data_IF_584138179405
#
_entry.id   IF_584138179405
#
_cell.length_a   1.000
_cell.length_b   1.000
_cell.length_c   1.000
_cell.angle_alpha   90.00
_cell.angle_beta   90.00
_cell.angle_gamma   90.00
#
_symmetry.space_group_name_H-M   'P 1'
#
loop_
_entity.id
_entity.type
_entity.pdbx_description
1 polymer ?
#
# COMPACT_ATOMS: atom_id res chain seq x y z
N UNK A 1 11.31 -6.16 0.02
CA UNK A 1 11.35 -5.93 1.54
C UNK A 1 12.25 -6.27 1.86
N UNK A 2 13.30 -6.63 1.80
CA UNK A 2 14.94 -7.19 2.34
C UNK A 2 15.44 -5.95 1.70
N UNK A 3 15.55 -6.08 0.33
CA UNK A 3 16.63 -5.37 -0.31
C UNK A 3 16.57 -3.58 -0.50
N UNK A 4 14.87 -3.43 -0.18
CA UNK A 4 14.48 -2.25 0.45
C UNK A 4 15.04 -1.47 1.56
N UNK A 5 15.10 -2.57 2.95
CA UNK A 5 15.71 -2.41 4.33
C UNK A 5 17.00 -2.25 4.25
N UNK A 6 17.56 -2.99 3.47
CA UNK A 6 19.32 -2.71 2.71
C UNK A 6 19.80 -1.14 2.43
N UNK A 7 18.78 -0.76 1.27
CA UNK A 7 19.08 0.76 1.08
C UNK A 7 19.01 1.47 2.26
N UNK A 8 17.82 1.69 2.92
CA UNK A 8 16.70 2.26 3.95
C UNK A 8 17.53 2.46 5.27
N UNK A 9 18.25 1.44 5.57
CA UNK A 9 18.00 0.68 7.16
C UNK A 9 18.65 1.91 8.22
N UNK A 10 19.22 2.50 7.95
CA UNK A 10 19.07 4.42 8.91
C UNK A 10 17.20 4.95 8.98
N UNK A 11 16.72 5.00 8.38
CA UNK A 11 15.42 5.59 8.48
C UNK A 11 14.58 4.37 9.57
N UNK A 12 14.70 3.14 9.93
CA UNK A 12 14.33 2.15 10.20
C UNK A 12 14.27 2.04 11.67
N UNK A 13 13.94 1.57 12.85
CA UNK A 13 14.56 0.68 13.62
C UNK A 13 13.96 -0.71 13.57
N UNK A 14 15.07 -1.78 14.15
CA UNK A 14 14.71 -3.07 14.00
C UNK A 14 13.65 -3.75 14.18
N UNK A 15 12.93 -2.98 15.24
CA UNK A 15 11.25 -3.09 15.34
C UNK A 15 10.38 -3.13 14.19
N UNK A 16 10.69 -1.60 13.30
CA UNK A 16 9.83 -1.57 12.82
C UNK A 16 9.58 -2.59 11.76
N UNK A 17 11.42 -2.69 10.56
CA UNK A 17 11.46 -3.38 9.70
C UNK A 17 10.77 -4.94 9.68
N UNK A 18 11.11 -5.23 11.25
CA UNK A 18 10.68 -6.59 11.71
C UNK A 18 9.31 -7.05 11.41
N UNK A 19 8.39 -5.40 12.19
CA UNK A 19 7.07 -5.54 11.76
C UNK A 19 6.01 -6.09 10.52
N UNK A 20 7.15 -5.06 9.78
CA UNK A 20 7.11 -4.89 8.12
C UNK A 20 7.18 -6.47 7.64
N UNK A 21 8.34 -6.42 7.95
CA UNK A 21 8.28 -8.02 7.43
C UNK A 21 7.65 -8.71 7.24
N UNK A 22 7.02 -9.14 8.59
CA UNK A 22 6.46 -10.14 9.12
C UNK A 22 4.77 -9.81 8.85
N UNK A 23 4.51 -8.35 8.69
CA UNK A 23 3.25 -8.27 8.10
C UNK A 23 3.54 -8.80 6.38
N UNK A 24 4.27 -8.80 5.56
CA UNK A 24 4.36 -9.12 4.12
C UNK A 24 4.64 -10.78 4.24
N UNK A 25 5.31 -11.01 5.41
CA UNK A 25 5.10 -12.96 5.28
C UNK A 25 3.38 -13.49 5.35
N UNK A 26 2.99 -12.58 6.21
CA UNK A 26 1.19 -13.33 6.88
C UNK A 26 -0.07 -12.88 6.56
N UNK A 27 0.14 -11.52 5.19
CA UNK A 27 -1.04 -10.82 4.93
C UNK A 27 -1.82 -11.75 3.66
N UNK A 28 -1.44 -12.54 3.57
CA UNK A 28 -1.80 -14.12 2.60
C UNK A 28 -2.48 -14.93 2.92
N UNK A 29 -1.92 -14.90 4.29
CA UNK A 29 -1.99 -16.56 5.17
C UNK A 29 -4.07 -17.24 4.47
N UNK A 30 -4.76 -16.08 4.14
CA UNK A 30 -6.36 -16.33 3.98
C UNK A 30 -6.17 -16.69 2.99
N UNK A 31 -5.77 -16.64 1.72
CA UNK A 31 -5.61 -16.65 0.90
C UNK A 31 -5.56 -18.59 0.58
N UNK A 32 -5.07 -19.06 1.75
CA UNK A 32 -4.99 -20.79 2.19
C UNK A 32 -6.98 -21.27 2.37
N UNK A 33 -7.79 -20.53 1.53
CA UNK A 33 -9.30 -21.04 2.45
C UNK A 33 -9.49 -21.73 1.44
N UNK A 34 -10.53 -22.48 1.28
CA UNK A 34 -11.01 -23.55 -0.21
C UNK A 34 -11.53 -22.31 -1.42
N UNK A 35 -12.27 -21.26 -0.31
CA UNK A 35 -13.36 -20.80 -1.32
C UNK A 35 -12.58 -19.68 -2.62
N UNK A 36 -11.27 -18.89 -1.95
CA UNK A 36 -9.99 -18.49 -2.64
C UNK A 36 -9.67 -19.52 -3.71
N UNK A 37 -9.37 -20.50 -3.14
CA UNK A 37 -8.60 -21.66 -4.32
C UNK A 37 -9.32 -22.13 -5.18
N UNK A 38 -10.46 -22.15 -5.21
CA UNK A 38 -12.11 -22.62 -6.20
C UNK A 38 -11.78 -21.07 -7.18
N UNK A 39 -11.15 -20.06 -7.05
CA UNK A 39 -11.27 -18.66 -7.57
C UNK A 39 -10.18 -18.82 -8.82
N UNK A 40 -8.87 -18.76 -7.97
CA UNK A 40 -7.28 -19.10 -8.97
C UNK A 40 -7.24 -20.48 -9.39
N UNK A 41 -7.97 -21.42 -8.83
CA UNK A 41 -7.50 -22.90 -9.61
C UNK A 41 -8.56 -23.43 -10.45
N UNK A 42 -8.31 -23.23 -11.33
CA UNK A 42 -9.69 -23.78 -12.50
C UNK A 42 -10.12 -24.98 -12.40
N UNK A 43 -8.69 -26.13 -11.63
CA UNK A 43 -9.24 -27.63 -11.67
C UNK A 43 -9.72 -28.11 -10.50
N UNK A 44 -10.68 -26.86 -9.84
CA UNK A 44 -11.66 -26.77 -8.74
C UNK A 44 -12.82 -26.56 -8.78
N UNK A 45 -13.74 -27.39 -8.13
CA UNK A 45 -15.52 -26.94 -8.41
C UNK A 45 -15.34 -25.59 -7.76
N UNK A 46 -15.88 -24.47 -8.65
CA UNK A 46 -16.49 -23.14 -8.14
C UNK A 46 -17.44 -23.33 -6.74
N UNK A 47 -17.29 -22.97 -5.95
CA UNK A 47 -18.41 -22.79 -4.90
C UNK A 47 -19.28 -21.48 -4.91
N UNK A 48 -20.89 -21.62 -4.68
CA UNK A 48 -21.56 -19.87 -4.53
C UNK A 48 -21.51 -19.58 -3.71
N UNK A 49 -20.94 -20.23 -2.36
CA UNK A 49 -20.45 -19.28 -0.93
C UNK A 49 -20.08 -17.65 -1.21
N UNK A 50 -20.19 -16.61 -0.30
CA UNK A 50 -19.55 -15.40 -0.41
C UNK A 50 -18.27 -15.61 0.39
N UNK A 51 -16.92 -15.22 -0.21
CA UNK A 51 -15.94 -15.21 0.54
C UNK A 51 -15.75 -14.37 1.66
N UNK A 52 -15.58 -14.20 2.51
CA UNK A 52 -14.76 -13.61 3.69
C UNK A 52 -13.34 -12.92 2.80
N UNK A 53 -13.28 -11.95 3.09
CA UNK A 53 -11.91 -11.31 2.76
C UNK A 53 -10.64 -11.93 3.56
N UNK A 54 -9.41 -12.42 2.16
CA UNK A 54 -8.63 -13.21 2.84
C UNK A 54 -7.69 -12.33 3.96
N UNK A 55 -7.78 -11.11 3.84
CA UNK A 55 -7.11 -10.24 5.08
C UNK A 55 -7.35 -10.22 6.27
N UNK A 56 -8.64 -10.12 6.66
CA UNK A 56 -9.60 -11.03 7.82
C UNK A 56 -9.05 -12.22 8.29
N UNK A 57 -8.89 -13.15 7.43
CA UNK A 57 -8.81 -14.81 7.69
C UNK A 57 -7.27 -14.76 8.39
N UNK A 58 -6.49 -13.90 7.38
CA UNK A 58 -5.07 -13.59 7.78
C UNK A 58 -4.51 -12.98 9.18
N UNK A 59 -5.30 -12.21 9.23
CA UNK A 59 -4.96 -11.23 10.71
C UNK A 59 -5.38 -11.99 11.69
N UNK A 60 -6.75 -12.70 11.78
CA UNK A 60 -7.50 -13.59 12.83
C UNK A 60 -6.48 -15.01 13.38
N UNK A 61 -5.51 -14.81 12.34
CA UNK A 61 -4.65 -16.41 12.44
C UNK A 61 -3.37 -15.91 13.27
N UNK A 62 -3.37 -14.95 13.26
CA UNK A 62 -2.16 -13.92 14.12
C UNK A 62 -2.48 -14.81 15.73
N UNK A 63 -0.88 -14.90 15.80
CA UNK A 63 -0.60 -15.28 17.59
C UNK A 63 0.04 -14.37 17.97
N UNK A 64 -0.85 -13.34 19.06
CA UNK A 64 0.28 -11.89 19.82
C UNK A 64 1.26 -12.35 20.35
N UNK A 65 0.93 -13.91 21.23
CA UNK A 65 2.52 -14.96 22.18
C UNK A 65 3.11 -14.91 21.14
N UNK A 66 3.01 -15.52 19.81
CA UNK A 66 4.07 -15.72 18.85
C UNK A 66 4.50 -14.19 18.39
N UNK A 67 4.01 -13.71 18.13
CA UNK A 67 4.79 -12.80 17.07
C UNK A 67 5.36 -11.73 18.36
N UNK A 68 4.90 -11.33 19.39
CA UNK A 68 5.85 -11.07 20.72
C UNK A 68 7.20 -12.04 21.03
N UNK A 69 7.42 -12.97 21.21
CA UNK A 69 8.48 -13.83 20.52
C UNK A 69 9.21 -13.93 19.56
N UNK A 70 8.72 -13.29 18.70
CA UNK A 70 9.34 -13.64 17.48
C UNK A 70 10.37 -12.15 16.88
N UNK A 71 9.79 -10.99 18.04
CA UNK A 71 9.65 -9.62 17.68
C UNK A 71 10.26 -9.09 18.71
N UNK A 72 11.50 -8.65 19.22
CA UNK A 72 11.98 -8.95 20.42
C UNK A 72 11.66 -6.91 20.78
N UNK A 73 11.47 -6.73 21.57
CA UNK A 73 10.48 -5.66 22.66
C UNK A 73 9.33 -4.79 21.62
N UNK A 74 8.26 -5.69 20.85
CA UNK A 74 7.19 -6.09 19.91
C UNK A 74 6.15 -5.75 21.66
N UNK A 75 5.31 -4.55 21.50
CA UNK A 75 4.41 -4.09 22.94
C UNK A 75 2.66 -4.35 21.92
N UNK A 76 1.92 -3.78 23.09
CA UNK A 76 0.66 -4.46 22.52
C UNK A 76 0.29 -3.87 21.18
N UNK A 77 0.45 -2.26 21.41
CA UNK A 77 0.52 -1.06 20.44
C UNK A 77 0.59 -1.63 19.05
N UNK A 78 2.14 -2.40 19.22
CA UNK A 78 2.78 -2.98 17.98
C UNK A 78 1.74 -4.04 17.20
N UNK A 79 1.89 -5.65 18.52
CA UNK A 79 0.55 -6.33 17.82
C UNK A 79 -0.64 -5.35 17.01
N UNK A 80 -1.19 -4.97 17.75
CA UNK A 80 -2.63 -4.29 17.35
C UNK A 80 -2.00 -3.36 16.12
N UNK A 81 -1.19 -2.62 15.75
CA UNK A 81 -0.85 -2.23 13.85
C UNK A 81 -0.58 -3.07 12.89
N UNK A 82 0.35 -4.28 13.67
CA UNK A 82 0.18 -5.34 12.71
C UNK A 82 -0.90 -5.89 12.10
N UNK A 83 -1.80 -6.27 13.19
CA UNK A 83 -2.87 -6.86 13.33
C UNK A 83 -4.01 -5.88 12.13
N UNK A 84 -4.23 -4.66 12.43
CA UNK A 84 -4.95 -3.91 11.62
C UNK A 84 -3.93 -3.46 9.77
N UNK A 85 -3.08 -3.54 9.59
CA UNK A 85 -2.37 -3.57 8.60
C UNK A 85 -2.97 -4.91 7.67
N UNK A 86 -2.46 -6.07 8.32
CA UNK A 86 -2.82 -7.08 7.82
C UNK A 86 -4.33 -7.05 7.34
N UNK A 87 -5.17 -6.98 8.76
CA UNK A 87 -6.54 -6.89 8.74
C UNK A 87 -7.12 -6.27 7.31
N UNK A 88 -6.72 -4.80 7.01
CA UNK A 88 -6.84 -4.00 6.07
C UNK A 88 -6.10 -3.79 5.22
N UNK A 89 -5.22 -4.70 4.38
CA UNK A 89 -4.49 -4.20 3.54
C UNK A 89 -4.80 -4.10 2.21
N UNK A 90 -6.34 -4.51 1.77
CA UNK A 90 -7.27 -4.55 1.37
C UNK A 90 -8.47 -3.40 1.52
N UNK A 91 -8.63 -2.48 1.32
CA UNK A 91 -9.75 -1.92 1.85
C UNK A 91 -11.24 -2.81 1.82
N UNK A 92 -11.36 -2.75 2.65
CA UNK A 92 -13.04 -3.99 2.34
C UNK A 92 -13.91 -3.82 3.61
N UNK A 93 -14.82 -3.57 3.05
CA UNK A 93 -16.17 -3.73 4.03
C UNK A 93 -15.62 -4.95 5.45
N UNK A 94 -16.02 -4.52 6.23
CA UNK A 94 -16.30 -5.58 7.59
C UNK A 94 -17.79 -5.47 8.44
N UNK A 95 -18.54 -6.37 7.95
CA UNK A 95 -20.12 -6.95 8.13
C UNK A 95 -20.38 -8.12 8.71
N UNK A 96 -18.91 -9.19 9.30
CA UNK A 96 -19.12 -10.09 9.51
C UNK A 96 -19.24 -10.27 10.98
N UNK A 97 -19.91 -11.21 11.84
CA UNK A 97 -20.09 -11.82 13.09
C UNK A 97 -18.99 -12.58 13.61
N UNK A 98 -18.27 -12.67 14.77
CA UNK A 98 -17.39 -13.39 15.35
C UNK A 98 -18.39 -15.01 14.88
N UNK A 99 -19.75 -15.15 14.54
CA UNK A 99 -20.03 -16.74 14.62
C UNK A 99 -19.66 -16.60 12.79
N UNK A 100 -19.71 -15.76 12.14
CA UNK A 100 -19.55 -15.86 10.53
C UNK A 100 -18.19 -16.49 10.45
N UNK A 101 -17.17 -15.96 10.94
CA UNK A 101 -15.48 -16.19 11.04
C UNK A 101 -15.72 -17.69 11.40
N UNK A 102 -16.02 -17.65 12.65
CA UNK A 102 -15.55 -19.28 13.21
C UNK A 102 -16.26 -20.24 12.04
N UNK A 103 -17.96 -20.33 11.66
CA UNK A 103 -18.23 -20.52 10.81
C UNK A 103 -17.47 -21.45 9.30
N UNK A 104 -16.96 -20.05 8.69
CA UNK A 104 -16.08 -20.01 8.22
C UNK A 104 -15.29 -20.69 7.85
N UNK A 105 -14.30 -20.50 9.66
CA UNK A 105 -12.72 -21.15 9.46
C UNK A 105 -12.85 -22.75 9.46
N UNK A 106 -14.18 -22.93 10.49
CA UNK A 106 -14.13 -24.25 10.64
C UNK A 106 -14.44 -25.02 9.13
N UNK A 107 -15.14 -24.35 8.23
CA UNK A 107 -15.79 -25.08 6.87
C UNK A 107 -15.32 -25.01 6.19
N UNK A 108 -14.48 -24.11 5.67
CA UNK A 108 -13.18 -23.80 4.71
C UNK A 108 -11.78 -22.93 4.59
N UNK A 109 -11.24 -22.80 5.87
CA UNK A 109 -9.82 -22.65 5.66
C UNK A 109 -9.33 -23.64 7.13
N UNK A 110 -9.45 -23.81 8.27
CA UNK A 110 -8.66 -24.68 9.23
C UNK A 110 -7.90 -25.93 8.07
N UNK A 111 -8.98 -26.61 7.29
CA UNK A 111 -7.90 -27.70 6.28
C UNK A 111 -7.22 -27.53 5.96
N UNK A 112 -7.32 -26.14 4.81
CA UNK A 112 -6.76 -26.18 4.23
C UNK A 112 -5.23 -25.25 4.79
N UNK A 113 -4.91 -24.40 5.66
CA UNK A 113 -4.41 -23.93 6.45
C UNK A 113 -3.45 -25.08 6.32
N UNK A 114 -3.77 -26.27 7.26
CA UNK A 114 -3.18 -27.44 7.23
C UNK A 114 -2.13 -27.91 6.21
N UNK A 115 -3.12 -28.10 4.93
CA UNK A 115 -2.87 -28.79 3.73
C UNK A 115 -1.88 -28.33 3.03
N UNK A 116 -2.27 -26.66 2.32
CA UNK A 116 -1.10 -25.55 1.98
C UNK A 116 0.08 -25.61 2.68
N UNK A 117 0.28 -25.04 4.16
CA UNK A 117 0.89 -24.35 5.13
C UNK A 117 1.51 -25.47 6.19
N UNK A 118 1.46 -26.41 5.95
CA UNK A 118 1.98 -27.46 6.84
C UNK A 118 1.27 -27.01 8.52
N UNK A 119 0.69 -25.97 8.69
CA UNK A 119 0.90 -25.33 9.85
C UNK A 119 -0.67 -25.83 10.71
N UNK A 120 0.71 -26.98 11.50
CA UNK A 120 -0.57 -27.52 12.89
C UNK A 120 -1.51 -26.74 13.42
N UNK A 121 -0.85 -25.74 14.03
CA UNK A 121 -0.82 -25.13 15.27
C UNK A 121 -1.70 -23.81 14.74
N UNK A 122 -1.83 -23.38 13.66
CA UNK A 122 -3.09 -22.20 13.58
C UNK A 122 -3.58 -21.51 14.38
N UNK A 123 -3.51 -20.57 15.36
CA UNK A 123 -4.66 -20.75 16.70
C UNK A 123 -5.51 -19.11 16.01
N UNK A 124 -6.80 -19.44 15.37
CA UNK A 124 -7.57 -18.91 14.57
C UNK A 124 -8.42 -18.02 15.84
N UNK A 125 -8.79 -16.82 16.03
CA UNK A 125 -9.34 -16.00 17.10
C UNK A 125 -10.19 -14.93 16.36
N UNK A 126 -11.68 -14.77 16.51
CA UNK A 126 -12.54 -13.81 16.15
C UNK A 126 -12.44 -12.62 17.19
N UNK A 127 -11.76 -13.10 18.36
CA UNK A 127 -11.36 -11.88 19.00
C UNK A 127 -10.50 -11.12 18.91
N UNK A 128 -9.55 -11.41 18.35
CA UNK A 128 -8.36 -10.37 17.56
C UNK A 128 -8.99 -9.30 16.90
N UNK A 129 -10.01 -8.70 16.42
CA UNK A 129 -10.85 -7.84 16.55
C UNK A 129 -10.75 -6.77 17.26
N UNK A 130 -11.33 -7.28 18.41
CA UNK A 130 -10.86 -6.20 19.65
C UNK A 130 -9.71 -5.60 19.76
N UNK A 131 -8.73 -5.72 19.26
CA UNK A 131 -7.32 -5.30 19.15
C UNK A 131 -6.83 -4.74 18.04
N UNK A 132 -7.62 -4.17 16.83
CA UNK A 132 -7.55 -3.60 15.96
C UNK A 132 -7.69 -2.18 16.53
N UNK A 133 -6.82 -1.29 15.63
CA UNK A 133 -6.92 0.33 15.35
C UNK A 133 -8.15 1.04 15.40
N UNK A 134 -8.67 0.71 14.08
CA UNK A 134 -9.91 1.35 14.24
C UNK A 134 -10.70 -0.10 13.26
N UNK A 135 -11.88 0.34 13.42
CA UNK A 135 -13.05 -1.27 12.35
C UNK A 135 -13.73 0.02 11.80
N UNK A 136 -14.48 -0.50 10.54
CA UNK A 136 -15.15 -0.03 9.60
C UNK A 136 -16.76 -0.85 9.55
N UNK A 137 -16.72 -1.73 10.74
CA UNK A 137 -17.61 -2.03 11.20
C UNK A 137 -18.39 -1.12 12.28
N UNK A 138 -19.35 -0.52 11.60
CA UNK A 138 -19.84 0.40 13.16
C UNK A 138 -20.63 0.30 14.64
N UNK A 139 -20.46 -1.25 14.74
CA UNK A 139 -20.85 -2.26 15.95
C UNK A 139 -19.79 -2.26 16.79
N UNK A 140 -18.95 -2.04 16.42
CA UNK A 140 -17.26 -2.30 17.19
C UNK A 140 -16.75 -0.79 17.92
N UNK A 141 -16.41 -1.54 19.23
CA UNK A 141 -16.16 -0.02 20.02
C UNK A 141 -14.73 -0.20 20.18
N UNK A 142 -13.36 0.22 20.09
CA UNK A 142 -12.32 0.07 19.93
C UNK A 142 -11.87 1.05 20.39
N UNK A 143 -10.33 0.74 21.22
CA UNK A 143 -9.70 2.07 22.09
C UNK A 143 -9.39 3.10 21.16
N UNK A 144 -9.32 4.60 21.54
CA UNK A 144 -8.67 5.67 20.27
C UNK A 144 -7.65 5.16 20.68
N UNK A 145 -6.59 5.61 19.75
CA UNK A 145 -5.61 5.34 19.26
C UNK A 145 -4.97 6.75 19.27
N UNK A 146 -3.42 7.40 20.08
CA UNK A 146 -2.56 8.00 20.01
C UNK A 146 -2.00 8.73 18.58
N UNK A 147 -1.52 9.56 18.44
CA UNK A 147 -1.04 9.84 17.27
C UNK A 147 0.47 9.54 16.67
N UNK A 148 1.45 9.25 17.57
CA UNK A 148 2.51 8.59 17.36
C UNK A 148 2.42 7.29 16.62
N UNK A 149 1.42 6.58 17.31
CA UNK A 149 1.02 4.87 16.88
C UNK A 149 0.17 4.71 16.08
N UNK A 150 -0.35 5.85 15.64
CA UNK A 150 -0.83 5.84 13.85
C UNK A 150 -0.46 6.21 13.02
N UNK A 151 0.74 7.27 13.12
CA UNK A 151 2.06 7.13 12.34
C UNK A 151 2.59 6.21 11.74
N UNK A 152 3.02 5.49 13.20
CA UNK A 152 3.58 4.13 13.08
C UNK A 152 2.78 3.30 12.08
N UNK A 153 1.23 3.00 12.41
CA UNK A 153 1.02 2.02 11.58
C UNK A 153 0.52 2.71 10.24
N UNK A 154 0.47 3.81 9.78
CA UNK A 154 0.55 4.28 8.40
C UNK A 154 1.41 4.12 7.72
N UNK A 155 2.89 3.91 8.67
CA UNK A 155 4.21 3.24 7.90
C UNK A 155 4.24 2.22 7.36
N UNK A 156 3.56 0.88 8.76
CA UNK A 156 3.76 -0.25 8.37
C UNK A 156 2.65 -0.83 7.10
N UNK A 157 1.54 -0.69 7.33
CA UNK A 157 0.89 -0.77 6.26
C UNK A 157 0.77 -0.38 4.75
N UNK A 158 1.47 1.41 4.62
CA UNK A 158 2.40 1.68 3.10
C UNK A 158 3.33 0.95 3.06
N UNK A 159 4.20 0.50 3.61
CA UNK A 159 5.31 -0.44 3.30
C UNK A 159 4.80 -1.75 2.61
N UNK A 160 3.40 -2.13 3.41
CA UNK A 160 3.23 -3.62 3.15
C UNK A 160 2.20 -3.44 2.31
N UNK A 161 1.71 -2.77 1.52
CA UNK A 161 0.52 -1.88 0.45
C UNK A 161 2.04 -1.75 -0.46
N UNK A 162 2.78 -1.49 -0.34
CA UNK A 162 4.11 -1.03 -1.72
C UNK A 162 4.51 -1.98 -2.27
N UNK A 163 5.02 -3.11 -0.98
CA UNK A 163 5.52 -4.11 -1.45
C UNK A 163 4.79 -5.17 -1.97
N UNK A 164 3.70 -5.50 -1.55
CA UNK A 164 2.67 -6.52 -2.10
C UNK A 164 2.09 -6.00 -3.36
N UNK A 165 2.29 -4.58 -3.92
CA UNK A 165 1.70 -4.04 -5.12
C UNK A 165 2.77 -4.18 -5.96
N UNK A 166 4.12 -3.67 -5.58
CA UNK A 166 5.54 -4.35 -6.31
C UNK A 166 5.70 -5.98 -6.94
N UNK A 167 5.57 -6.93 -6.11
CA UNK A 167 5.80 -7.85 -6.74
C UNK A 167 4.40 -8.48 -7.47
N UNK A 168 2.96 -7.93 -7.21
CA UNK A 168 1.92 -8.57 -7.67
C UNK A 168 1.88 -7.54 -9.15
N UNK A 169 2.69 -6.62 -9.70
CA UNK A 169 3.02 -6.05 -10.95
C UNK A 169 3.99 -6.33 -11.57
N UNK A 170 5.09 -7.79 -10.76
CA UNK A 170 6.18 -8.59 -11.38
C UNK A 170 7.20 -7.52 -11.42
N UNK A 171 7.15 -6.63 -10.56
CA UNK A 171 8.80 -5.83 -10.16
C UNK A 171 9.65 -6.59 -8.91
N UNK A 172 10.73 -7.33 -9.29
CA UNK A 172 11.46 -7.45 -7.93
C UNK A 172 12.13 -6.52 -7.33
N UNK A 173 12.52 -5.12 -7.53
CA UNK A 173 12.43 -3.86 -6.43
C UNK A 173 11.36 -3.10 -6.24
N UNK A 174 10.96 -2.56 -5.06
CA UNK A 174 10.10 -1.49 -4.45
C UNK A 174 10.65 0.02 -4.96
N UNK A 175 11.95 -0.11 -5.00
CA UNK A 175 12.51 1.45 -5.76
C UNK A 175 12.66 1.21 -6.75
N UNK A 176 12.30 2.14 -8.10
CA UNK A 176 13.19 2.45 -9.03
C UNK A 176 14.00 3.55 -8.98
N UNK A 177 15.36 3.06 -9.19
CA UNK A 177 16.30 4.07 -9.03
C UNK A 177 15.84 5.31 -10.14
N UNK A 178 15.68 6.18 -9.94
CA UNK A 178 15.79 7.55 -11.19
C UNK A 178 16.75 8.43 -10.98
N UNK A 179 17.65 8.64 -12.04
CA UNK A 179 18.82 9.19 -12.07
C UNK A 179 18.59 10.62 -12.36
N UNK A 180 17.14 11.08 -12.10
CA UNK A 180 16.27 12.17 -12.78
C UNK A 180 16.59 12.99 -11.61
N UNK A 181 17.63 14.08 -11.62
CA UNK A 181 17.77 15.29 -10.61
C UNK A 181 16.36 16.33 -10.81
N UNK A 182 16.12 16.37 -9.40
CA UNK A 182 15.11 17.23 -9.26
C UNK A 182 14.79 18.54 -10.16
N UNK A 183 15.83 18.30 -10.88
CA UNK A 183 15.88 20.52 -11.13
C UNK A 183 15.14 20.18 -12.85
N UNK A 184 15.09 18.55 -13.48
CA UNK A 184 15.25 18.12 -14.62
C UNK A 184 14.04 18.60 -14.83
N UNK A 185 13.04 18.42 -14.21
CA UNK A 185 11.65 18.42 -14.36
C UNK A 185 10.97 19.92 -15.01
N UNK A 186 11.44 20.58 -14.67
CA UNK A 186 11.06 22.24 -14.51
C UNK A 186 11.61 22.73 -16.21
N UNK A 187 12.71 21.83 -16.00
CA UNK A 187 13.40 22.56 -17.49
C UNK A 187 12.43 21.79 -18.58
N UNK A 188 12.57 20.65 -18.26
CA UNK A 188 11.80 19.53 -19.50
C UNK A 188 10.50 20.00 -19.85
N UNK A 189 9.95 20.32 -19.04
CA UNK A 189 8.31 21.32 -19.17
C UNK A 189 8.32 22.34 -19.72
N UNK A 190 9.51 23.19 -19.88
CA UNK A 190 9.93 24.39 -20.96
C UNK A 190 10.06 24.39 -21.79
N UNK A 191 11.45 23.06 -21.67
CA UNK A 191 11.78 22.75 -23.32
C UNK A 191 10.28 22.64 -24.28
N UNK A 192 9.75 21.17 -23.75
CA UNK A 192 8.62 20.35 -24.36
C UNK A 192 7.44 21.66 -24.95
N UNK A 193 7.08 22.92 -24.15
CA UNK A 193 6.59 23.68 -24.60
C UNK A 193 7.41 24.90 -25.26
N UNK A 194 8.53 24.60 -26.27
CA UNK A 194 9.44 25.71 -26.52
C UNK A 194 9.28 27.25 -25.94
N UNK A 195 9.84 27.04 -24.20
CA UNK A 195 9.46 28.55 -23.31
C UNK A 195 8.77 28.90 -23.62
N UNK A 196 7.23 28.96 -24.37
CA UNK A 196 6.23 29.35 -24.37
C UNK A 196 5.53 28.78 -23.26
N UNK A 197 5.38 28.77 -22.29
CA UNK A 197 4.36 28.31 -21.03
C UNK A 197 3.64 29.52 -21.08
N UNK A 198 2.02 29.03 -20.58
CA UNK A 198 0.97 29.78 -21.02
C UNK A 198 0.79 30.46 -19.79
N UNK A 199 -0.27 31.26 -19.93
CA UNK A 199 0.00 32.38 -18.19
C UNK A 199 -0.87 31.55 -16.93
N UNK A 200 -1.37 30.38 -16.92
CA UNK A 200 -1.50 29.50 -15.72
C UNK A 200 -0.31 29.06 -15.55
N UNK A 201 0.78 28.53 -16.20
CA UNK A 201 1.71 27.94 -15.85
C UNK A 201 2.64 28.88 -15.53
N UNK A 202 3.24 30.13 -16.02
CA UNK A 202 4.07 31.17 -15.35
C UNK A 202 3.15 31.69 -13.87
N UNK A 203 2.21 31.85 -13.85
CA UNK A 203 1.51 31.74 -12.41
C UNK A 203 1.79 31.12 -11.58
N UNK A 204 2.11 29.70 -11.48
CA UNK A 204 2.21 28.69 -10.63
C UNK A 204 3.17 28.52 -10.58
N UNK A 205 4.29 28.88 -11.60
CA UNK A 205 5.72 28.25 -11.09
C UNK A 205 6.33 29.74 -10.33
N UNK A 206 5.62 31.07 -10.52
CA UNK A 206 6.09 32.18 -9.61
C UNK A 206 5.78 32.08 -8.60
N UNK A 207 4.81 31.29 -7.81
CA UNK A 207 4.20 30.99 -6.82
C UNK A 207 3.99 29.71 -6.11
N UNK A 208 5.24 29.02 -6.89
CA UNK A 208 5.76 27.90 -6.08
C UNK A 208 5.52 27.56 -4.30
N UNK A 209 5.64 28.52 -3.53
CA UNK A 209 6.05 29.17 -2.22
C UNK A 209 4.21 29.03 -1.37
N UNK A 210 3.27 29.45 -2.24
CA UNK A 210 1.83 29.92 -1.71
C UNK A 210 1.11 28.55 -2.27
N UNK A 211 0.15 28.36 -1.12
CA UNK A 211 -0.93 27.51 -1.30
C UNK A 211 -2.02 28.01 -2.41
N UNK A 212 -1.72 27.64 -3.37
CA UNK A 212 -2.99 28.45 -4.78
C UNK A 212 -3.71 27.67 -4.77
N UNK A 213 -5.72 28.12 -5.27
CA UNK A 213 -6.75 27.13 -5.59
C UNK A 213 -6.80 27.63 -7.51
N UNK A 214 -6.28 26.86 -7.91
CA UNK A 214 -6.85 27.14 -9.70
C UNK A 214 -8.12 26.67 -10.06
N UNK A 215 -8.92 27.41 -10.70
CA UNK A 215 -9.89 27.29 -11.48
C UNK A 215 -9.52 27.52 -13.20
N UNK A 216 -9.59 26.55 -13.72
CA UNK A 216 -9.51 26.68 -15.21
C UNK A 216 -9.92 25.33 -16.20
N UNK A 217 -10.35 25.79 -17.31
CA UNK A 217 -10.95 24.64 -18.63
C UNK A 217 -10.24 23.81 -18.38
N UNK A 218 -10.90 22.86 -18.95
CA UNK A 218 -10.31 21.38 -19.31
C UNK A 218 -8.97 22.08 -21.12
N UNK A 219 -7.87 21.16 -20.66
CA UNK A 219 -6.99 21.99 -21.84
C UNK A 219 -6.14 22.71 -21.44
N UNK A 220 -6.39 23.68 -20.51
CA UNK A 220 -5.24 24.75 -20.03
C UNK A 220 -3.93 24.22 -19.28
N UNK A 221 -3.81 23.15 -19.41
CA UNK A 221 -2.59 22.96 -18.85
C UNK A 221 -2.45 23.03 -17.51
N UNK A 222 -3.17 22.24 -16.65
CA UNK A 222 -3.17 22.52 -15.32
C UNK A 222 -1.98 21.90 -14.78
N UNK A 223 -1.78 20.50 -15.46
CA UNK A 223 -1.35 19.46 -15.08
C UNK A 223 0.18 19.97 -15.06
N UNK A 224 0.59 20.50 -16.13
CA UNK A 224 1.75 20.73 -16.15
C UNK A 224 1.83 22.25 -15.34
N UNK A 225 0.90 22.88 -14.95
CA UNK A 225 0.97 24.44 -14.20
C UNK A 225 1.58 23.69 -13.06
N UNK A 226 0.99 22.31 -12.39
CA UNK A 226 0.91 22.18 -11.04
C UNK A 226 2.10 21.68 -10.84
N UNK A 227 2.85 20.66 -12.17
CA UNK A 227 4.35 20.16 -11.93
C UNK A 227 5.42 21.22 -11.90
N UNK A 228 4.84 22.42 -12.06
CA UNK A 228 6.18 23.50 -12.25
C UNK A 228 5.94 24.34 -10.74
N UNK A 229 4.55 24.33 -10.07
CA UNK A 229 4.20 24.78 -8.91
C UNK A 229 5.25 23.53 -8.04
N UNK A 230 4.85 22.79 -8.03
CA UNK A 230 6.13 21.64 -7.02
C UNK A 230 7.73 22.24 -7.13
N UNK A 231 7.66 22.57 -8.04
CA UNK A 231 9.72 22.92 -8.56
C UNK A 231 10.31 22.18 -8.23
N UNK A 232 10.07 20.69 -8.51
CA UNK A 232 10.82 19.90 -8.32
C UNK A 232 10.83 19.52 -7.15
N UNK A 233 9.98 19.33 -5.71
CA UNK A 233 10.36 19.51 -4.61
C UNK A 233 9.16 17.95 -4.99
N UNK A 234 9.48 17.10 -3.52
CA UNK A 234 8.50 15.61 -3.24
C UNK A 234 7.21 16.04 -3.01
N UNK A 235 5.86 15.50 -4.10
CA UNK A 235 4.67 16.20 -3.53
C UNK A 235 4.28 14.91 -3.65
N UNK A 236 2.84 15.18 -3.31
CA UNK A 236 1.42 13.73 -3.65
C UNK A 236 0.67 14.90 -4.45
N UNK A 237 1.04 14.03 -5.99
CA UNK A 237 -0.80 14.31 -6.58
C UNK A 237 -1.93 13.60 -6.33
N UNK A 238 -2.79 14.23 -6.03
CA UNK A 238 -4.33 13.46 -5.85
C UNK A 238 -5.16 13.33 -6.92
N UNK A 239 -5.81 12.47 -7.25
CA UNK A 239 -7.15 12.26 -8.16
C UNK A 239 -8.16 11.13 -7.96
N UNK A 240 -9.37 12.13 -8.07
CA UNK A 240 -10.27 11.29 -7.47
C UNK A 240 -10.40 10.03 -8.32
N UNK A 241 -9.87 9.59 -9.19
CA UNK A 241 -10.63 8.34 -10.46
C UNK A 241 -8.62 8.12 -10.47
N UNK A 242 -9.29 6.50 -10.42
CA UNK A 242 -7.87 5.54 -11.18
C UNK A 242 -7.62 5.92 -12.36
N UNK A 243 -8.10 6.01 -13.28
CA UNK A 243 -7.98 6.09 -14.22
C UNK A 243 -7.22 7.38 -15.05
N UNK A 244 -7.54 8.14 -14.14
CA UNK A 244 -7.07 9.83 -14.60
C UNK A 244 -5.22 9.59 -13.48
N UNK A 245 -5.51 8.98 -12.93
CA UNK A 245 -4.24 8.56 -11.72
C UNK A 245 -3.26 8.22 -13.02
N UNK A 246 -3.60 6.86 -13.54
CA UNK A 246 -2.55 6.42 -14.46
C UNK A 246 -2.35 7.13 -15.86
N UNK A 247 -3.24 7.81 -16.14
CA UNK A 247 -2.99 8.90 -17.80
C UNK A 247 -1.87 10.04 -17.18
N UNK A 248 -2.23 10.75 -16.27
CA UNK A 248 -1.32 11.56 -15.67
C UNK A 248 -0.03 10.59 -15.15
N UNK A 249 -0.01 9.76 -14.59
CA UNK A 249 1.87 9.00 -14.34
C UNK A 249 2.77 8.61 -15.92
N UNK A 250 1.43 8.61 -16.93
CA UNK A 250 2.13 8.39 -17.71
C UNK A 250 2.58 9.41 -18.90
N UNK A 251 1.30 10.55 -19.19
CA UNK A 251 2.31 11.95 -19.27
C UNK A 251 3.13 12.44 -18.40
N UNK A 252 3.46 11.87 -17.05
CA UNK A 252 5.09 13.15 -15.98
C UNK A 252 5.23 11.56 -16.87
N UNK A 253 5.94 10.67 -16.77
CA UNK A 253 7.24 10.12 -17.69
C UNK A 253 7.45 10.36 -19.13
N UNK A 254 6.76 11.35 -20.04
CA UNK A 254 7.32 11.52 -21.01
C UNK A 254 8.37 12.80 -20.45
N UNK A 255 8.12 13.44 -19.62
CA UNK A 255 8.58 14.53 -18.77
C UNK A 255 9.73 14.12 -17.85
N UNK A 256 10.00 12.90 -17.07
CA UNK A 256 11.17 12.07 -16.27
C UNK A 256 11.66 11.32 -17.17
N UNK A 257 11.51 10.79 -18.11
CA UNK A 257 12.11 9.38 -19.31
C UNK A 257 13.43 10.51 -19.98
N UNK A 258 14.38 9.73 -19.71
CA UNK A 258 15.34 10.07 -21.09
C UNK A 258 14.84 10.04 -22.36
N UNK A 259 14.85 11.10 -23.01
CA UNK A 259 14.72 11.13 -24.36
C UNK A 259 15.41 9.89 -25.13
N UNK A 260 14.85 9.70 -26.21
CA UNK A 260 15.64 8.44 -27.16
C UNK A 260 17.03 9.07 -27.41
N UNK A 261 17.24 10.12 -27.66
CA UNK A 261 18.30 11.10 -28.28
C UNK A 261 19.27 11.11 -26.90
N UNK A 262 19.09 10.94 -25.74
CA UNK A 262 19.70 11.01 -24.68
C UNK A 262 20.47 9.51 -24.51
N UNK A 263 19.85 8.38 -24.64
CA UNK A 263 20.15 7.08 -24.81
C UNK A 263 21.07 6.81 -26.08
N UNK A 264 21.44 7.78 -27.64
CA UNK A 264 22.23 7.68 -28.60
C UNK A 264 23.46 8.11 -28.06
N UNK A 265 23.72 8.96 -27.39
CA UNK A 265 24.89 10.05 -27.06
C UNK A 265 25.96 9.11 -25.57
N UNK A 266 24.95 8.36 -24.94
CA UNK A 266 25.78 7.36 -23.74
C UNK A 266 26.10 6.09 -24.58
N UNK A 267 26.43 5.71 -25.83
CA UNK A 267 26.96 4.48 -26.59
C UNK A 267 28.12 4.84 -27.17
#
# INVERSE_FOLDING_TARGET
AGKFFEIFYMYFTEKEKNLVLEACRVHDLGKANYIFQTIVNPGLARMAESQIPHGFLSALSLSEKQIKQEIPGCTDDDFSMLLTAVYYHHDRKDSFSDRNFYDYYDKWYKKYLQEYLGKKDVKFSAANRNQLLYSNNPTMKLRSVDEPTWCEYMLIKGLLNKFDWTVSAGYEEAELHSDIAEKKLCSTIRDYFSNSLRELQVFMQEHSDDNVVVIAPTGSGKTEAALLWANGEKGFYTLPLKVSSNAIYSSCLLYTSPSPRDVEESR
#
